data_IF_066783211519
#
_entry.id   IF_066783211519
#
_cell.length_a   1.000
_cell.length_b   1.000
_cell.length_c   1.000
_cell.angle_alpha   90.00
_cell.angle_beta   90.00
_cell.angle_gamma   90.00
#
_symmetry.space_group_name_H-M   'P 1'
#
loop_
_entity.id
_entity.type
_entity.pdbx_description
1 polymer ?
#
# COMPACT_ATOMS: atom_id res chain seq x y z
N UNK A 1 7.26 -11.81 -14.97
CA UNK A 1 6.91 -11.71 -13.60
C UNK A 1 7.46 -10.26 -12.43
N UNK A 2 7.31 -9.13 -13.15
CA UNK A 2 7.92 -8.12 -12.45
C UNK A 2 8.43 -8.15 -10.85
N UNK A 3 9.07 -8.30 -10.08
CA UNK A 3 8.74 -7.83 -8.62
C UNK A 3 8.73 -6.58 -8.32
N UNK A 4 7.67 -6.56 -7.98
CA UNK A 4 7.80 -5.10 -6.92
C UNK A 4 8.66 -4.97 -6.04
N UNK A 5 9.67 -4.06 -6.17
CA UNK A 5 11.05 -4.18 -4.62
C UNK A 5 9.85 -2.93 -3.65
N UNK A 6 9.21 -3.97 -2.89
CA UNK A 6 8.43 -3.72 -1.91
C UNK A 6 9.27 -3.53 -0.44
N UNK A 7 9.57 -2.48 0.11
CA UNK A 7 10.42 -2.34 1.22
C UNK A 7 9.55 -3.15 2.54
N UNK A 8 8.10 -3.25 2.57
CA UNK A 8 7.53 -3.71 4.17
C UNK A 8 5.98 -4.02 3.25
N UNK A 9 5.53 -5.21 3.06
CA UNK A 9 3.78 -5.44 3.08
C UNK A 9 3.49 -5.48 4.52
N UNK A 10 2.47 -4.82 4.54
CA UNK A 10 1.31 -4.92 5.91
C UNK A 10 0.12 -5.32 5.37
N UNK A 11 -0.87 -6.46 6.33
CA UNK A 11 -2.13 -6.89 5.47
C UNK A 11 -3.28 -5.91 6.48
N UNK A 12 -4.34 -6.31 5.67
CA UNK A 12 -5.27 -5.43 6.46
C UNK A 12 -5.71 -6.02 7.83
N UNK A 13 -5.67 -7.35 8.24
CA UNK A 13 -6.03 -7.56 9.27
C UNK A 13 -4.70 -7.28 10.66
N UNK A 14 -3.63 -6.95 10.30
CA UNK A 14 -3.10 -6.44 11.08
C UNK A 14 -2.97 -5.04 11.20
N UNK A 15 -4.28 -3.92 10.94
CA UNK A 15 -4.25 -2.77 11.11
C UNK A 15 -5.45 -3.16 12.33
N UNK A 16 -6.25 -4.08 12.40
CA UNK A 16 -7.22 -3.82 13.16
C UNK A 16 -7.04 -3.45 14.94
N UNK A 17 -7.54 -3.06 15.38
CA UNK A 17 -7.31 -1.86 16.29
C UNK A 17 -6.94 -0.54 16.58
N UNK A 18 -6.03 -0.02 17.84
CA UNK A 18 -5.45 0.84 17.71
C UNK A 18 -4.02 1.19 17.10
N UNK A 19 -4.21 1.08 16.13
CA UNK A 19 -2.73 1.34 15.34
C UNK A 19 -2.82 2.53 14.88
N UNK A 20 -1.35 3.42 15.45
CA UNK A 20 -1.54 5.13 14.62
C UNK A 20 -0.82 4.65 13.22
N UNK A 21 -1.60 5.31 12.76
CA UNK A 21 -1.21 4.74 10.82
C UNK A 21 -1.69 6.18 10.31
N UNK A 22 -0.87 6.89 9.50
CA UNK A 22 -0.93 7.57 8.29
C UNK A 22 -1.86 7.63 7.03
N UNK A 23 -2.80 6.05 7.49
CA UNK A 23 -3.75 5.96 6.33
C UNK A 23 -5.17 6.14 7.19
N UNK A 24 -6.37 6.49 6.30
CA UNK A 24 -7.71 6.58 7.45
C UNK A 24 -8.29 4.95 7.75
N UNK A 25 -8.78 5.20 9.22
CA UNK A 25 -9.22 4.32 9.90
C UNK A 25 -10.46 3.12 8.87
N UNK A 26 -11.10 3.69 7.64
CA UNK A 26 -12.28 3.09 7.07
C UNK A 26 -11.15 2.00 6.06
N UNK A 27 -10.18 2.60 5.46
CA UNK A 27 -9.47 2.36 4.39
C UNK A 27 -8.92 0.73 4.80
N UNK A 28 -8.86 0.27 5.68
CA UNK A 28 -8.21 -1.13 5.52
C UNK A 28 -9.63 -2.15 5.20
N UNK A 29 -10.92 -1.69 6.21
CA UNK A 29 -12.31 -2.25 5.50
C UNK A 29 -12.76 -2.41 3.82
N UNK A 30 -12.38 -1.14 3.60
CA UNK A 30 -12.21 -0.74 1.63
C UNK A 30 -11.18 -1.74 0.90
N UNK A 31 -10.42 -1.88 1.34
CA UNK A 31 -9.43 -2.62 0.81
C UNK A 31 -9.70 -4.07 0.63
N UNK A 32 -10.44 -4.82 1.80
CA UNK A 32 -10.75 -5.77 1.86
C UNK A 32 -11.97 -5.88 1.20
N UNK A 33 -12.44 -5.40 1.24
CA UNK A 33 -13.95 -5.47 0.55
C UNK A 33 -13.85 -5.51 -1.19
N UNK A 34 -13.01 -4.66 -1.76
CA UNK A 34 -13.27 -4.47 -2.54
C UNK A 34 -11.76 -5.44 -3.36
N UNK A 35 -11.28 -6.25 -2.76
CA UNK A 35 -9.67 -7.05 -2.81
C UNK A 35 -8.68 -6.07 -3.80
N UNK A 36 -8.38 -4.68 -3.35
CA UNK A 36 -7.49 -3.95 -3.28
C UNK A 36 -6.43 -3.83 -2.66
N UNK A 37 -5.52 -3.43 -3.26
CA UNK A 37 -4.55 -3.01 -1.91
C UNK A 37 -3.86 -1.15 -2.54
N UNK A 38 -3.45 -0.67 -1.21
CA UNK A 38 -2.71 0.41 -1.23
C UNK A 38 -1.45 0.90 -1.40
N UNK A 39 -0.94 1.67 -1.83
CA UNK A 39 0.75 1.37 -1.59
C UNK A 39 1.21 2.94 -0.90
N UNK A 40 1.94 3.13 -0.05
CA UNK A 40 2.43 4.26 0.31
C UNK A 40 3.66 4.68 -0.27
N UNK A 41 3.84 5.71 -0.64
CA UNK A 41 5.46 6.24 -1.44
C UNK A 41 5.81 7.79 -0.43
N UNK A 42 6.62 7.74 -1.23
CA UNK A 42 7.55 9.38 -0.32
C UNK A 42 7.47 10.06 -1.70
N UNK A 43 6.49 10.90 -1.51
CA UNK A 43 6.45 12.02 -2.48
C UNK A 43 8.01 13.28 -2.56
N UNK A 44 8.55 13.25 -1.92
CA UNK A 44 10.01 13.96 -2.19
C UNK A 44 10.54 13.16 -3.30
N UNK A 45 10.63 11.91 -3.56
CA UNK A 45 11.05 11.03 -4.70
C UNK A 45 9.73 11.14 -5.91
N UNK A 46 9.50 12.31 -6.52
CA UNK A 46 8.04 12.18 -7.86
C UNK A 46 8.90 11.05 -9.00
N UNK A 47 9.43 10.57 -9.00
CA UNK A 47 9.74 9.89 -10.33
C UNK A 47 9.36 8.41 -9.69
N UNK A 48 9.73 8.39 -8.64
CA UNK A 48 9.17 6.94 -7.87
C UNK A 48 7.75 6.96 -7.74
N UNK A 49 7.01 8.24 -7.79
CA UNK A 49 5.10 8.48 -7.82
C UNK A 49 4.65 8.26 -9.52
N UNK A 50 5.87 8.79 -10.60
CA UNK A 50 5.31 8.68 -11.75
C UNK A 50 5.62 7.56 -12.21
N UNK A 51 6.50 6.46 -11.66
CA UNK A 51 6.55 4.93 -11.84
C UNK A 51 5.44 4.00 -11.26
N UNK A 52 5.21 4.23 -10.18
CA UNK A 52 3.77 3.80 -9.43
C UNK A 52 2.76 4.05 -10.39
N UNK A 53 2.62 4.91 -11.14
CA UNK A 53 1.45 5.19 -11.75
C UNK A 53 1.58 4.63 -12.81
N UNK A 54 2.07 4.06 -13.66
CA UNK A 54 2.64 3.62 -14.69
C UNK A 54 2.84 1.88 -14.18
N UNK A 55 2.54 1.63 -13.02
CA UNK A 55 2.12 0.15 -13.02
C UNK A 55 3.85 -0.88 -12.83
N UNK A 56 4.94 0.24 -12.86
CA UNK A 56 6.49 -0.49 -12.83
C UNK A 56 6.58 -0.65 -10.98
N UNK A 57 7.26 -1.28 -10.78
CA UNK A 57 8.47 -1.44 -9.38
C UNK A 57 8.61 -0.51 -9.24
N UNK A 58 8.41 -0.34 -7.45
CA UNK A 58 8.99 0.61 -6.81
C UNK A 58 9.00 0.33 -5.30
N UNK A 59 10.05 1.27 -4.82
CA UNK A 59 9.89 1.46 -2.97
C UNK A 59 8.97 1.80 -2.48
N UNK A 60 8.16 0.90 -2.19
CA UNK A 60 7.02 1.21 -1.00
C UNK A 60 6.62 0.38 0.22
N UNK A 61 5.89 1.32 0.76
CA UNK A 61 5.03 0.09 1.53
C UNK A 61 3.54 -0.23 0.97
N UNK A 62 3.55 -1.58 0.69
CA UNK A 62 2.17 -2.49 0.23
C UNK A 62 0.97 -2.05 1.60
N UNK A 63 -0.46 -1.85 1.57
CA UNK A 63 -0.86 -2.28 2.55
C UNK A 63 -2.15 -3.35 1.34
N UNK A 64 -2.16 -4.52 2.21
CA UNK A 64 -3.10 -5.59 1.26
C UNK A 64 -4.33 -5.89 2.23
N UNK A 65 -5.44 -5.62 0.82
CA UNK A 65 -6.54 -6.19 1.58
C UNK A 65 -6.61 -7.59 0.93
N UNK A 66 -6.99 -8.45 1.84
CA UNK A 66 -6.56 -10.28 1.54
C UNK A 66 -7.23 -10.38 0.12
N UNK A 67 -5.94 -10.62 -0.62
CA UNK A 67 -5.53 -11.27 -2.03
C UNK A 67 -5.28 -12.36 -2.39
#
# INVERSE_FOLDING_TARGET
>A
MNSKQIAREIFTPDLAGDFESCIDSALPGFLQKNKMECIILNGKFPERVIQAVYGKPVTCTAVKGNI
#
